data_IF_861029317535
#
_entry.id   IF_861029317535
#
_cell.length_a   1.000
_cell.length_b   1.000
_cell.length_c   1.000
_cell.angle_alpha   90.00
_cell.angle_beta   90.00
_cell.angle_gamma   90.00
#
_symmetry.space_group_name_H-M   'P 1'
#
loop_
_entity.id
_entity.type
_entity.pdbx_description
1 polymer ?
#
# COMPACT_ATOMS: atom_id res chain seq x y z
N UNK A 1 10.39 -12.62 21.12
CA UNK A 1 10.48 -11.17 21.18
C UNK A 1 11.49 -9.79 20.29
N UNK A 2 12.48 -9.90 22.20
CA UNK A 2 13.39 -9.02 21.57
C UNK A 2 14.47 -9.23 21.20
N UNK A 3 15.06 -10.57 20.61
CA UNK A 3 15.81 -11.16 19.59
C UNK A 3 15.83 -10.85 18.36
N UNK A 4 14.48 -10.89 17.52
CA UNK A 4 13.95 -10.89 16.55
C UNK A 4 14.04 -9.79 15.74
N UNK A 5 13.61 -8.28 16.38
CA UNK A 5 13.72 -6.65 16.13
C UNK A 5 15.28 -6.38 16.28
N UNK A 6 16.26 -7.24 16.79
CA UNK A 6 17.97 -6.94 16.99
C UNK A 6 18.62 -7.05 15.77
N UNK A 7 17.83 -8.34 14.60
CA UNK A 7 18.27 -8.59 13.45
C UNK A 7 18.78 -7.71 12.48
N UNK A 8 19.53 -7.98 11.65
CA UNK A 8 19.90 -7.46 10.08
C UNK A 8 18.47 -7.45 9.63
N UNK A 9 18.05 -8.78 9.58
CA UNK A 9 16.77 -9.46 8.71
C UNK A 9 15.42 -8.50 9.01
N UNK A 10 15.57 -7.96 10.19
CA UNK A 10 14.38 -7.20 10.65
C UNK A 10 14.65 -5.68 10.37
N UNK A 11 15.51 -5.20 10.27
CA UNK A 11 15.70 -3.90 10.00
C UNK A 11 15.76 -3.77 8.31
N UNK A 12 16.13 -4.55 7.95
CA UNK A 12 15.77 -4.56 6.37
C UNK A 12 14.22 -4.89 6.09
N UNK A 13 13.94 -5.89 6.51
CA UNK A 13 12.06 -6.25 6.27
C UNK A 13 11.24 -4.57 6.95
N UNK A 14 11.59 -4.12 7.84
CA UNK A 14 10.96 -2.68 8.06
C UNK A 14 11.59 -1.72 7.14
N UNK A 15 12.74 -0.99 6.12
CA UNK A 15 12.68 -0.84 5.38
C UNK A 15 12.70 -1.22 4.03
N UNK A 16 12.43 -2.09 3.99
CA UNK A 16 11.88 -2.58 2.74
C UNK A 16 9.98 -2.12 2.62
N UNK A 17 9.46 -2.26 3.58
CA UNK A 17 7.83 -2.07 3.76
C UNK A 17 8.05 -0.45 3.89
N UNK A 18 8.67 0.43 4.13
CA UNK A 18 8.75 1.70 3.89
C UNK A 18 9.04 2.13 2.36
N UNK A 19 10.45 1.41 2.01
CA UNK A 19 10.56 1.98 0.30
C UNK A 19 9.75 1.31 -0.47
N UNK A 20 8.93 0.27 -0.13
CA UNK A 20 8.22 -0.56 -1.42
C UNK A 20 6.53 0.68 -1.10
N UNK A 21 6.25 0.98 0.38
CA UNK A 21 4.73 1.69 0.08
C UNK A 21 5.32 3.25 -0.22
N UNK A 22 6.46 3.56 -0.16
CA UNK A 22 6.87 5.26 -0.94
C UNK A 22 6.81 5.21 -2.24
N UNK A 23 7.24 4.22 -2.88
CA UNK A 23 7.18 4.11 -4.75
C UNK A 23 5.88 3.68 -4.53
N UNK A 24 4.98 2.81 -4.13
CA UNK A 24 3.48 2.17 -4.24
C UNK A 24 2.68 3.81 -4.40
N UNK A 25 2.77 4.41 -3.39
CA UNK A 25 2.02 5.98 -3.19
C UNK A 25 2.74 6.83 -4.33
N UNK A 26 3.74 6.89 -4.84
CA UNK A 26 4.43 7.66 -6.05
C UNK A 26 3.78 7.32 -7.17
N UNK A 27 3.52 6.43 -7.20
CA UNK A 27 3.08 5.86 -8.76
C UNK A 27 1.81 5.76 -8.56
N UNK A 28 1.18 5.42 -7.54
CA UNK A 28 -0.26 5.27 -7.71
C UNK A 28 -0.74 7.13 -7.40
N UNK A 29 -0.50 7.90 -6.76
CA UNK A 29 -1.07 8.89 -6.67
C UNK A 29 -0.61 10.13 -7.97
N UNK A 30 0.78 9.61 -8.40
CA UNK A 30 0.92 10.58 -9.62
C UNK A 30 0.33 9.47 -10.99
N UNK A 31 -0.44 8.19 -11.16
CA UNK A 31 -0.88 8.30 -12.26
C UNK A 31 -2.44 8.18 -12.29
N UNK A 32 -2.73 8.98 -11.18
CA UNK A 32 -4.34 9.43 -10.76
C UNK A 32 -4.53 11.14 -10.92
N UNK A 33 -3.42 11.42 -11.06
CA UNK A 33 -3.61 13.39 -11.41
C UNK A 33 -4.07 13.51 -12.26
N UNK A 34 -4.79 14.50 -12.33
CA UNK A 34 -5.49 15.23 -13.64
C UNK A 34 -4.28 16.20 -14.73
N UNK A 35 -3.49 15.16 -15.49
CA UNK A 35 -2.68 15.85 -16.38
C UNK A 35 -3.70 16.42 -17.50
N UNK A 36 -3.12 17.92 -17.71
CA UNK A 36 -3.92 18.55 -18.40
C UNK A 36 -4.01 17.84 -20.23
N UNK A 37 -2.38 17.28 -20.74
CA UNK A 37 -2.14 16.64 -21.64
C UNK A 37 -3.45 15.29 -22.26
N UNK A 38 -3.46 14.88 -21.47
CA UNK A 38 -4.54 13.13 -21.08
C UNK A 38 -4.66 13.13 -19.77
N UNK A 39 -6.10 13.03 -19.65
CA UNK A 39 -6.88 12.86 -18.20
C UNK A 39 -7.17 10.81 -17.79
N UNK A 40 -6.16 10.59 -17.23
CA UNK A 40 -6.15 9.49 -17.13
C UNK A 40 -7.66 8.85 -16.69
N UNK A 41 -8.07 7.68 -17.62
CA UNK A 41 -9.14 6.70 -17.50
C UNK A 41 -9.05 5.81 -16.42
N UNK A 42 -10.57 5.47 -15.77
CA UNK A 42 -10.52 4.63 -14.62
C UNK A 42 -9.66 3.28 -14.92
N UNK A 43 -9.30 2.32 -15.90
CA UNK A 43 -8.83 1.46 -15.89
C UNK A 43 -7.12 2.21 -16.03
N UNK A 44 -7.09 2.59 -16.27
CA UNK A 44 -5.17 3.55 -16.63
C UNK A 44 -5.12 3.56 -15.11
N UNK A 45 -6.05 4.19 -14.00
CA UNK A 45 -5.40 4.19 -12.72
C UNK A 45 -5.81 2.79 -12.29
N UNK A 46 -6.68 1.72 -12.00
CA UNK A 46 -6.32 0.68 -11.81
C UNK A 46 -6.04 -0.28 -12.10
N UNK A 47 -4.98 -0.37 -13.37
CA UNK A 47 -4.09 -0.98 -13.87
C UNK A 47 -2.22 -0.17 -13.03
N UNK A 48 -2.36 1.08 -12.97
CA UNK A 48 -0.78 1.62 -12.37
C UNK A 48 -0.85 1.17 -10.81
N UNK A 49 -2.33 1.25 -9.99
CA UNK A 49 -1.96 0.57 -8.60
C UNK A 49 -1.90 -0.95 -8.48
N UNK A 50 -2.64 -1.41 -9.60
CA UNK A 50 -2.77 -3.27 -9.59
C UNK A 50 -0.90 -3.71 -10.01
N UNK A 51 -0.28 -3.01 -11.24
CA UNK A 51 0.70 -3.07 -11.46
C UNK A 51 2.11 -2.68 -10.84
N UNK A 52 1.87 -2.01 -9.80
CA UNK A 52 2.66 -1.29 -8.92
C UNK A 52 2.83 -1.78 -7.96
N UNK A 53 1.46 -2.60 -7.66
CA UNK A 53 1.80 -3.38 -5.97
C UNK A 53 2.34 -5.22 -6.69
N UNK A 54 1.93 -5.63 -7.86
CA UNK A 54 2.12 -7.04 -8.29
C UNK A 54 3.75 -6.45 -8.52
N UNK A 55 4.75 -5.51 -9.05
CA UNK A 55 6.12 -5.78 -9.25
C UNK A 55 6.81 -5.08 -7.68
N UNK A 56 6.32 -4.49 -6.62
CA UNK A 56 6.65 -4.02 -5.44
C UNK A 56 6.50 -5.48 -5.05
N UNK A 57 6.07 -6.43 -5.02
CA UNK A 57 5.74 -8.05 -4.09
C UNK A 57 6.61 -8.28 -4.63
N UNK A 58 7.06 -8.70 -6.01
CA UNK A 58 7.58 -9.36 -6.85
C UNK A 58 8.99 -8.81 -6.23
N UNK A 59 9.70 -7.56 -5.93
CA UNK A 59 10.95 -7.27 -5.28
C UNK A 59 10.86 -7.24 -4.40
N UNK A 60 9.98 -7.00 -3.15
CA UNK A 60 10.56 -6.71 -1.89
C UNK A 60 9.63 -8.09 -0.98
N UNK A 61 8.84 -8.73 -1.85
CA UNK A 61 8.25 -10.11 -1.12
C UNK A 61 9.43 -11.12 -0.25
N UNK A 62 10.12 -11.10 -1.15
CA UNK A 62 11.25 -12.22 -0.13
C UNK A 62 11.91 -11.51 0.86
N UNK A 63 12.05 -10.00 1.36
CA UNK A 63 12.57 -9.42 2.40
C UNK A 63 11.28 -9.48 3.26
N UNK A 64 10.55 -8.88 3.08
CA UNK A 64 9.47 -8.16 4.36
C UNK A 64 7.99 -8.94 4.19
N UNK A 65 7.78 -9.30 3.18
CA UNK A 65 6.74 -10.38 2.74
C UNK A 65 5.62 -9.48 1.82
N UNK A 66 5.98 -8.00 1.90
CA UNK A 66 5.77 -7.11 1.22
C UNK A 66 4.19 -6.78 1.42
N UNK A 67 3.72 -6.37 2.74
CA UNK A 67 2.87 -5.59 2.83
C UNK A 67 2.16 -4.77 2.40
N UNK A 68 2.69 -3.87 2.05
CA UNK A 68 2.50 -2.38 1.65
C UNK A 68 1.59 -1.65 1.98
N UNK A 69 0.87 -2.16 3.50
CA UNK A 69 -0.50 -1.72 3.31
C UNK A 69 -1.17 -1.99 5.30
N UNK A 70 -1.16 -1.26 6.22
CA UNK A 70 -1.51 -1.40 7.30
C UNK A 70 -2.41 -2.41 7.34
N UNK A 71 -3.88 -2.54 6.73
CA UNK A 71 -5.16 -3.20 7.05
C UNK A 71 -4.81 -5.47 6.90
N UNK A 72 -3.51 -4.84 5.55
CA UNK A 72 -3.30 -6.33 5.00
C UNK A 72 -1.92 -6.78 6.70
N UNK A 73 -1.34 -6.05 7.16
CA UNK A 73 -0.39 -6.10 8.43
C UNK A 73 -1.36 -6.21 9.36
N UNK A 74 -2.17 -6.04 9.98
CA UNK A 74 -3.35 -6.17 10.57
C UNK A 74 -4.03 -7.32 10.54
N UNK A 75 -4.38 -8.11 9.26
CA UNK A 75 -4.81 -9.11 9.02
C UNK A 75 -3.78 -10.00 9.29
N UNK A 76 -2.69 -10.11 8.70
CA UNK A 76 -1.71 -11.17 8.94
C UNK A 76 -1.72 -11.11 11.05
N UNK A 77 -1.33 -10.20 11.46
CA UNK A 77 -1.55 -10.05 12.91
C UNK A 77 -2.67 -10.60 13.74
N UNK A 78 -3.46 -10.56 12.91
CA UNK A 78 -5.09 -11.15 13.37
C UNK A 78 -4.84 -12.84 13.05
N UNK A 79 -4.44 -12.80 11.78
CA UNK A 79 -4.64 -14.38 11.65
C UNK A 79 -3.51 -14.89 12.00
N UNK A 80 -3.07 -14.64 12.91
CA UNK A 80 -1.29 -15.21 13.81
C UNK A 80 -0.16 -15.77 13.07
N UNK A 81 -0.35 -14.72 11.91
CA UNK A 81 1.30 -14.89 10.78
C UNK A 81 2.32 -14.15 11.46
N UNK A 82 2.20 -13.07 12.08
CA UNK A 82 3.53 -12.21 12.38
C UNK A 82 3.75 -11.72 13.67
N UNK A 83 4.45 -11.37 14.58
CA UNK A 83 4.40 -10.72 16.08
C UNK A 83 3.97 -9.36 15.61
N UNK A 84 3.00 -9.19 17.55
CA UNK A 84 2.36 -7.82 16.92
C UNK A 84 4.04 -6.59 16.77
N UNK A 85 4.95 -6.74 17.09
CA UNK A 85 6.32 -5.98 16.85
C UNK A 85 6.13 -5.73 15.98
N UNK A 86 6.66 -6.74 15.20
CA UNK A 86 6.36 -6.75 13.27
C UNK A 86 5.49 -5.88 12.92
N UNK A 87 4.07 -6.18 13.26
CA UNK A 87 2.88 -5.63 12.78
C UNK A 87 3.10 -3.81 13.36
N UNK A 88 3.69 -3.43 14.37
CA UNK A 88 3.85 -2.12 14.52
C UNK A 88 4.62 -1.62 14.24
N UNK A 89 5.94 -1.88 13.91
CA UNK A 89 7.44 -1.46 13.08
C UNK A 89 6.54 -0.93 11.49
N UNK A 90 6.04 -2.31 11.15
CA UNK A 90 5.48 -2.55 9.76
C UNK A 90 4.41 -0.98 9.45
N UNK A 91 3.63 -0.91 10.05
CA UNK A 91 2.67 0.02 9.90
C UNK A 91 3.25 1.54 10.40
N UNK A 92 4.11 1.54 11.19
CA UNK A 92 4.29 2.88 11.22
C UNK A 92 5.57 3.15 9.82
N UNK A 93 6.62 2.17 9.21
CA UNK A 93 7.22 2.03 8.23
C UNK A 93 6.17 2.37 7.34
N UNK A 94 5.00 2.03 7.06
CA UNK A 94 4.51 1.98 5.39
C UNK A 94 3.51 3.36 5.85
N UNK A 95 2.91 4.04 6.77
CA UNK A 95 2.37 5.06 7.23
C UNK A 95 3.88 6.19 6.91
N UNK A 96 5.18 6.53 7.32
CA UNK A 96 5.99 7.31 6.57
C UNK A 96 6.94 7.27 5.28
N UNK A 97 6.15 5.80 4.60
CA UNK A 97 6.73 5.80 3.29
C UNK A 97 5.60 6.39 2.41
N UNK A 98 4.31 6.38 2.88
CA UNK A 98 3.11 6.73 2.16
C UNK A 98 3.26 8.35 2.29
N UNK A 99 3.81 9.13 3.65
CA UNK A 99 3.78 10.73 3.45
C UNK A 99 5.17 10.79 2.49
N UNK A 100 6.54 9.84 2.69
CA UNK A 100 7.55 10.30 1.67
C UNK A 100 7.07 10.18 0.33
N UNK A 101 6.47 9.02 0.38
CA UNK A 101 5.87 9.17 -1.27
C UNK A 101 5.38 10.04 -2.71
N UNK A 102 4.30 10.50 -1.17
CA UNK A 102 3.28 11.70 -1.54
C UNK A 102 4.01 13.22 -1.66
N UNK A 103 5.15 13.58 -0.63
CA UNK A 103 5.77 14.13 -0.43
C UNK A 103 6.92 14.72 -1.74
N UNK A 104 7.28 13.61 -2.08
CA UNK A 104 8.52 13.44 -3.31
C UNK A 104 7.68 13.39 -4.41
N UNK A 105 5.92 13.10 -4.87
CA UNK A 105 5.23 13.47 -5.69
C UNK A 105 4.88 14.92 -5.60
N UNK A 106 4.56 15.52 -4.40
CA UNK A 106 4.24 17.03 -5.06
C UNK A 106 5.62 18.12 -5.06
N UNK A 107 7.01 17.95 -4.70
CA UNK A 107 7.77 18.06 -5.06
C UNK A 107 8.58 18.05 -6.62
N UNK A 108 7.66 17.18 -7.32
CA UNK A 108 8.73 17.29 -8.78
C UNK A 108 7.10 16.94 -9.36
N UNK A 109 6.02 17.36 -9.27
CA UNK A 109 4.52 17.64 -9.80
C UNK A 109 4.30 19.06 -9.96
N UNK A 110 4.42 19.28 -11.36
CA UNK A 110 3.70 21.02 -11.59
C UNK A 110 2.68 21.55 -10.48
N UNK A 111 2.47 22.26 -10.04
CA UNK A 111 1.67 23.38 -9.41
C UNK A 111 0.19 23.40 -10.16
N UNK A 112 0.32 23.57 -11.72
CA UNK A 112 -1.16 23.34 -12.58
C UNK A 112 -1.49 22.13 -12.61
N UNK A 113 -0.86 20.90 -12.04
CA UNK A 113 -1.40 19.28 -12.04
C UNK A 113 -1.26 18.74 -11.05
N UNK A 114 -0.90 19.44 -10.09
CA UNK A 114 -0.99 19.16 -8.36
C UNK A 114 -2.04 18.43 -7.81
N UNK A 115 -3.38 19.57 -7.86
CA UNK A 115 -4.78 19.42 -7.91
C UNK A 115 -4.62 19.12 -6.17
N UNK A 116 -5.50 18.10 -5.95
CA UNK A 116 -5.47 17.75 -4.36
C UNK A 116 -4.10 16.77 -4.05
N UNK A 117 -3.38 16.38 -4.90
CA UNK A 117 -2.55 15.40 -5.11
C UNK A 117 -3.37 13.97 -4.65
N UNK A 118 -4.41 13.90 -5.61
CA UNK A 118 -5.23 12.59 -6.06
C UNK A 118 -5.78 11.91 -3.97
N UNK A 119 -5.86 12.85 -3.33
CA UNK A 119 -6.74 12.26 -2.02
C UNK A 119 -7.74 11.45 -2.36
N UNK A 120 -8.18 10.51 -1.69
CA UNK A 120 -9.66 9.91 -1.70
C UNK A 120 -10.39 10.82 -0.91
N UNK A 121 -12.18 11.12 -2.24
CA UNK A 121 -12.83 11.61 -1.86
C UNK A 121 -13.93 10.94 -2.04
N UNK A 122 -14.92 10.77 -0.86
CA UNK A 122 -16.09 10.25 -0.76
C UNK A 122 -17.13 10.94 -2.36
N UNK A 123 -18.21 10.32 -3.16
CA UNK A 123 -18.97 10.35 -4.07
C UNK A 123 -19.82 11.20 -3.76
N UNK A 124 -20.25 12.35 -3.99
CA UNK A 124 -21.07 13.16 -3.43
C UNK A 124 -22.65 12.87 -3.34
N UNK A 125 -23.30 11.45 -3.99
CA UNK A 125 -24.17 10.71 -3.97
C UNK A 125 -23.85 9.42 -3.07
N UNK A 126 -22.56 9.11 -2.56
CA UNK A 126 -22.64 8.17 -2.05
C UNK A 126 -22.63 8.59 -0.33
N UNK A 127 -23.05 8.13 0.94
CA UNK A 127 -23.23 8.11 2.26
C UNK A 127 -21.88 7.52 2.84
N UNK A 128 -21.55 8.11 3.96
CA UNK A 128 -20.35 7.42 4.27
C UNK A 128 -20.17 5.63 4.82
N UNK A 129 -21.49 5.57 5.01
CA UNK A 129 -22.03 3.78 5.61
C UNK A 129 -21.73 3.21 4.25
N UNK A 130 -22.27 3.65 3.10
CA UNK A 130 -22.00 2.77 1.68
C UNK A 130 -20.75 2.82 1.60
N UNK A 131 -19.88 3.48 1.69
CA UNK A 131 -18.46 3.49 1.25
C UNK A 131 -17.58 2.58 1.97
N UNK A 132 -18.11 2.88 3.42
CA UNK A 132 -17.48 2.00 4.51
C UNK A 132 -17.90 0.11 4.16
N UNK A 133 -18.73 0.10 3.28
CA UNK A 133 -19.51 -1.28 2.76
C UNK A 133 -18.23 -1.83 1.51
N UNK A 134 -18.23 -0.84 0.62
CA UNK A 134 -17.39 -0.79 -0.67
C UNK A 134 -15.88 -1.00 -0.16
N UNK A 135 -15.11 -0.38 0.66
CA UNK A 135 -13.90 -0.22 1.13
C UNK A 135 -13.55 -1.66 1.82
N UNK A 136 -14.77 -2.23 2.46
CA UNK A 136 -14.81 -3.43 3.43
C UNK A 136 -14.66 -4.80 2.54
N UNK A 137 -15.31 -4.81 1.84
CA UNK A 137 -14.93 -5.84 0.10
C UNK A 137 -14.45 -5.67 -0.47
N UNK A 138 -13.58 -4.54 -0.75
CA UNK A 138 -12.48 -4.42 -1.19
C UNK A 138 -11.54 -4.56 -1.17
N UNK A 139 -11.30 -4.14 0.30
CA UNK A 139 -10.14 -4.91 1.22
C UNK A 139 -9.99 -6.78 1.88
N UNK A 140 -11.37 -6.64 1.80
CA UNK A 140 -11.60 -8.44 1.88
C UNK A 140 -11.05 -9.14 0.49
N UNK A 141 -11.64 -8.99 -0.26
CA UNK A 141 -11.01 -9.26 -1.49
C UNK A 141 -9.28 -9.79 -1.67
N UNK A 142 -9.39 -8.21 -1.46
CA UNK A 142 -7.25 -8.25 -1.63
C UNK A 142 -6.80 -9.44 -0.21
N UNK A 143 -7.36 -9.36 0.96
CA UNK A 143 -6.52 -9.95 1.36
C UNK A 143 -7.11 -11.66 1.38
N UNK A 144 -7.72 -12.41 1.28
CA UNK A 144 -8.61 -13.67 0.69
C UNK A 144 -7.66 -13.94 -0.24
N UNK A 145 -7.13 -12.82 -0.92
CA UNK A 145 -6.64 -13.30 -2.29
C UNK A 145 -4.74 -13.78 -1.72
N UNK A 146 -4.48 -12.35 -1.31
CA UNK A 146 -3.10 -12.48 -0.79
C UNK A 146 -3.05 -13.63 0.63
N UNK A 147 -3.85 -14.44 1.46
CA UNK A 147 -3.33 -15.27 1.81
C UNK A 147 -3.37 -16.48 1.19
N UNK A 148 -4.39 -17.03 0.67
CA UNK A 148 -4.31 -18.02 -0.50
C UNK A 148 -3.39 -17.97 -1.64
N UNK A 149 -2.56 -16.80 -1.79
CA UNK A 149 -1.71 -16.99 -2.79
C UNK A 149 0.44 -17.07 -2.07
N UNK A 150 0.23 -16.76 -0.93
CA UNK A 150 0.99 -16.87 -0.09
C UNK A 150 1.33 -18.12 1.33
N UNK A 151 0.26 -18.91 0.97
CA UNK A 151 0.35 -19.70 1.45
C UNK A 151 1.32 -21.54 1.91
N UNK A 152 2.23 -21.61 2.41
CA UNK A 152 3.16 -22.53 2.37
C UNK A 152 2.79 -23.99 2.06
N UNK A 153 1.49 -23.74 2.49
CA UNK A 153 0.77 -25.17 2.34
C UNK A 153 0.13 -25.35 0.83
N UNK A 154 -0.18 -24.12 -0.06
CA UNK A 154 -0.47 -24.74 -1.44
C UNK A 154 0.77 -25.18 -2.29
N UNK A 155 0.52 -26.07 -2.58
CA UNK A 155 0.55 -27.22 -3.84
C UNK A 155 1.59 -26.51 -4.92
#
# INVERSE_FOLDING_TARGET
>A
MRKEILTLAFARAVFAEFLSTLIFVFIGLGSALKWPSALPSILQISLAFGLAIGTLVQAFGPVSGAHINPAVTIAFLVGNQISFLRALLYVLAQLVGAIAGAGILYGVTPANTRGNLAINALNNNTTPGQALVVEMILTFQLAACIFASTDSRRS
#
